data_IF_750360874228
#
_entry.id   IF_750360874228
#
_cell.length_a   1.000
_cell.length_b   1.000
_cell.length_c   1.000
_cell.angle_alpha   90.00
_cell.angle_beta   90.00
_cell.angle_gamma   90.00
#
_symmetry.space_group_name_H-M   'P 1'
#
loop_
_entity.id
_entity.type
_entity.pdbx_description
1 polymer ?
#
# COMPACT_ATOMS: atom_id res chain seq x y z
N UNK A 1 -6.16 10.20 -12.33
CA UNK A 1 -5.36 10.95 -11.34
C UNK A 1 -3.85 11.54 -12.53
N UNK A 2 -2.92 12.70 -12.75
CA UNK A 2 -1.93 13.07 -13.25
C UNK A 2 -1.15 13.23 -12.72
N UNK A 3 0.57 13.19 -12.89
CA UNK A 3 1.43 13.26 -12.11
C UNK A 3 2.87 13.67 -12.35
N UNK A 4 3.84 13.89 -11.64
CA UNK A 4 5.36 14.05 -11.98
C UNK A 4 5.81 13.15 -10.99
N UNK A 5 6.82 12.64 -11.65
CA UNK A 5 8.20 12.38 -10.80
C UNK A 5 9.34 12.72 -10.59
N UNK A 6 9.82 13.77 -9.70
CA UNK A 6 11.31 14.24 -10.38
C UNK A 6 12.69 13.92 -9.45
N UNK A 7 13.33 14.04 -9.95
CA UNK A 7 14.78 13.54 -9.38
C UNK A 7 15.56 14.26 -9.90
N UNK A 8 16.68 14.86 -8.80
CA UNK A 8 17.92 15.33 -8.73
C UNK A 8 19.12 14.77 -8.94
N UNK A 9 18.76 13.89 -8.40
CA UNK A 9 19.88 12.31 -8.04
C UNK A 9 20.32 11.52 -9.11
N UNK A 10 19.07 10.81 -9.32
CA UNK A 10 19.11 9.46 -10.01
C UNK A 10 17.83 9.42 -11.04
N UNK A 11 18.01 9.07 -12.36
CA UNK A 11 17.24 8.35 -13.10
C UNK A 11 16.28 7.48 -13.04
N UNK A 12 17.10 6.83 -12.06
CA UNK A 12 16.34 5.28 -11.55
C UNK A 12 14.94 5.87 -10.69
N UNK A 13 14.95 7.00 -10.13
CA UNK A 13 14.23 7.10 -9.30
C UNK A 13 12.44 7.47 -9.96
N UNK A 14 12.79 7.65 -11.19
CA UNK A 14 11.89 8.20 -12.28
C UNK A 14 11.67 7.43 -13.20
N UNK A 15 12.05 6.14 -13.41
CA UNK A 15 11.95 4.83 -14.06
C UNK A 15 11.10 3.72 -13.30
N UNK A 16 10.50 3.25 -13.91
CA UNK A 16 9.97 1.78 -12.78
C UNK A 16 9.28 0.70 -14.15
N UNK A 17 9.93 0.77 -14.58
CA UNK A 17 9.63 -1.06 -15.68
C UNK A 17 8.43 -1.76 -15.55
N UNK A 18 8.01 -1.53 -14.25
CA UNK A 18 6.68 -2.47 -13.87
C UNK A 18 5.42 -1.95 -14.77
N UNK A 19 5.61 -0.51 -13.93
CA UNK A 19 4.33 0.17 -14.34
C UNK A 19 4.69 0.96 -15.45
N UNK A 20 5.43 1.57 -15.98
CA UNK A 20 5.86 2.07 -17.46
C UNK A 20 5.31 1.04 -18.49
N UNK A 21 5.05 -0.38 -18.70
CA UNK A 21 3.54 -0.87 -19.32
C UNK A 21 2.34 -0.83 -19.04
N UNK A 22 1.99 -0.99 -17.89
CA UNK A 22 0.46 -0.60 -17.30
C UNK A 22 -0.52 0.31 -17.36
N UNK A 23 1.06 1.68 -16.91
CA UNK A 23 -0.19 3.10 -16.83
C UNK A 23 -0.78 3.01 -18.31
N UNK A 24 -1.89 4.02 -18.66
CA UNK A 24 -2.24 4.70 -20.21
C UNK A 24 -1.01 5.33 -20.33
N UNK A 25 -0.63 6.12 -19.96
CA UNK A 25 0.59 6.96 -19.93
C UNK A 25 1.74 6.91 -18.78
N UNK A 26 2.64 6.71 -19.53
CA UNK A 26 4.16 6.82 -19.12
C UNK A 26 4.62 7.62 -19.93
N UNK A 27 6.03 8.80 -19.54
CA UNK A 27 6.35 9.50 -20.65
C UNK A 27 8.01 10.35 -19.53
N UNK A 28 9.09 10.68 -19.93
CA UNK A 28 9.72 11.44 -19.78
C UNK A 28 8.92 12.89 -19.69
N UNK A 29 9.20 13.75 -18.64
CA UNK A 29 9.10 14.92 -18.57
C UNK A 29 9.89 15.79 -19.34
N UNK A 30 9.26 16.55 -20.31
CA UNK A 30 10.46 17.85 -21.34
C UNK A 30 10.88 18.93 -20.24
N UNK A 31 11.86 19.55 -20.67
CA UNK A 31 12.54 20.47 -19.83
C UNK A 31 11.97 21.44 -19.39
N UNK A 32 10.41 22.01 -19.99
CA UNK A 32 9.60 22.75 -19.08
C UNK A 32 8.76 22.33 -18.31
N UNK A 33 8.03 21.19 -18.23
CA UNK A 33 7.19 20.35 -17.25
C UNK A 33 8.63 20.61 -16.15
N UNK A 34 9.79 20.07 -16.14
CA UNK A 34 11.38 20.10 -15.15
C UNK A 34 10.78 21.39 -14.08
N UNK A 35 10.32 22.65 -14.60
CA UNK A 35 10.37 23.90 -14.25
C UNK A 35 8.81 24.07 -13.71
N UNK A 36 8.13 23.46 -13.46
CA UNK A 36 7.06 23.60 -12.66
C UNK A 36 7.15 23.88 -11.83
N UNK A 37 8.02 22.54 -10.97
CA UNK A 37 7.97 23.09 -9.31
C UNK A 37 9.60 23.35 -9.04
N UNK A 38 9.72 24.44 -8.30
CA UNK A 38 11.08 25.11 -7.45
C UNK A 38 11.59 23.66 -7.36
N UNK A 39 13.03 23.86 -7.55
CA UNK A 39 14.51 23.09 -7.86
C UNK A 39 14.95 22.58 -8.99
N UNK A 40 16.22 21.85 -9.01
CA UNK A 40 16.88 21.29 -9.78
C UNK A 40 16.80 20.18 -10.17
N UNK A 41 15.56 20.05 -10.86
CA UNK A 41 15.36 19.01 -11.25
C UNK A 41 16.21 18.15 -12.60
N UNK A 42 16.94 17.02 -12.63
CA UNK A 42 17.90 16.78 -14.12
C UNK A 42 17.15 15.65 -14.49
N UNK A 43 15.66 14.86 -13.76
CA UNK A 43 14.90 14.03 -14.36
C UNK A 43 13.57 13.81 -14.14
N UNK A 44 12.74 13.98 -14.51
CA UNK A 44 11.91 13.57 -14.86
C UNK A 44 10.72 12.62 -15.62
N UNK A 45 9.15 12.46 -14.68
CA UNK A 45 8.26 11.46 -15.38
C UNK A 45 7.24 11.88 -15.21
N UNK A 46 6.79 11.60 -16.54
CA UNK A 46 4.85 12.36 -16.56
C UNK A 46 4.41 10.97 -16.40
N UNK A 47 3.07 10.91 -15.46
CA UNK A 47 2.39 9.70 -15.44
C UNK A 47 0.90 9.90 -15.58
N UNK A 48 -0.03 9.13 -15.87
CA UNK A 48 -1.62 9.28 -15.48
C UNK A 48 -2.05 7.48 -15.10
N UNK A 49 -2.61 7.89 -13.52
CA UNK A 49 -2.84 6.60 -12.89
C UNK A 49 -4.15 6.88 -12.25
N UNK A 50 -4.44 6.09 -11.07
CA UNK A 50 -5.87 5.73 -11.75
C UNK A 50 -5.75 6.04 -9.12
N UNK A 51 -6.44 6.66 -8.46
CA UNK A 51 -6.34 7.10 -7.24
C UNK A 51 -7.41 5.91 -6.76
N UNK A 52 -7.06 5.38 -6.02
CA UNK A 52 -8.18 4.63 -4.93
C UNK A 52 -8.02 5.27 -3.15
N UNK A 53 -9.30 5.65 -3.12
CA UNK A 53 -9.66 6.06 -1.70
C UNK A 53 -10.17 5.20 -1.03
N UNK A 54 -9.09 4.70 0.28
CA UNK A 54 -9.46 3.30 1.10
C UNK A 54 -10.82 3.24 2.10
N UNK A 55 -10.90 4.39 2.02
CA UNK A 55 -12.17 4.70 2.95
C UNK A 55 -13.33 4.67 2.10
N UNK A 56 -13.34 4.87 0.98
CA UNK A 56 -14.42 4.37 0.49
C UNK A 56 -14.41 3.06 -0.67
N UNK A 57 -13.12 2.53 -0.72
CA UNK A 57 -12.61 1.25 -1.11
C UNK A 57 -13.74 0.22 -0.17
N UNK A 58 -13.04 0.14 1.01
CA UNK A 58 -13.16 -0.62 1.94
C UNK A 58 -14.68 -0.53 2.12
N UNK A 59 -15.43 0.16 2.40
CA UNK A 59 -16.78 -0.38 2.36
C UNK A 59 -17.84 -0.56 1.94
N UNK A 60 -17.30 -0.09 0.16
CA UNK A 60 -17.95 -0.89 -0.80
C UNK A 60 -17.38 -2.19 -0.69
N UNK A 61 -15.89 -2.83 -0.96
CA UNK A 61 -15.62 -3.92 -1.14
C UNK A 61 -16.59 -5.13 0.03
N UNK A 62 -16.45 -4.47 1.54
CA UNK A 62 -17.34 -5.57 2.65
C UNK A 62 -18.73 -5.37 2.18
N UNK A 63 -19.59 -4.38 1.22
CA UNK A 63 -21.27 -4.47 1.18
C UNK A 63 -21.20 -5.58 0.04
N UNK A 64 -20.20 -5.56 -1.00
CA UNK A 64 -20.03 -6.25 -2.26
C UNK A 64 -19.76 -7.59 -1.39
N UNK A 65 -19.21 -8.16 -0.48
CA UNK A 65 -18.71 -9.05 -0.13
C UNK A 65 -19.84 -9.46 0.55
N UNK A 66 -21.22 -8.99 1.49
CA UNK A 66 -21.89 -9.57 1.99
C UNK A 66 -23.06 -9.66 0.98
N UNK A 67 -23.29 -8.93 0.11
CA UNK A 67 -24.20 -8.90 -0.87
C UNK A 67 -24.25 -10.41 -1.82
N UNK A 68 -22.55 -10.97 -1.82
CA UNK A 68 -22.39 -12.23 -2.20
C UNK A 68 -22.42 -13.61 -1.08
N UNK A 69 -23.47 -13.47 0.22
CA UNK A 69 -23.62 -13.58 1.22
C UNK A 69 -22.40 -14.29 2.15
N UNK A 70 -21.18 -13.41 2.33
CA UNK A 70 -20.39 -13.79 3.00
C UNK A 70 -20.75 -13.17 4.40
N UNK A 71 -20.22 -13.21 5.02
CA UNK A 71 -20.59 -13.05 6.87
C UNK A 71 -18.90 -12.67 7.78
N UNK A 72 -18.95 -11.51 7.99
CA UNK A 72 -17.68 -11.14 8.91
C UNK A 72 -18.59 -11.58 10.23
N UNK A 73 -17.27 -11.73 10.92
CA UNK A 73 -17.47 -12.44 12.28
C UNK A 73 -16.14 -11.98 12.83
N UNK A 74 -16.23 -11.61 14.38
CA UNK A 74 -15.07 -10.69 14.95
C UNK A 74 -14.65 -11.54 16.00
N UNK A 75 -13.45 -12.44 15.53
CA UNK A 75 -13.42 -13.40 16.00
C UNK A 75 -11.25 -12.86 15.82
N UNK A 76 -11.21 -12.98 17.55
CA UNK A 76 -8.97 -12.70 17.92
C UNK A 76 -8.46 -14.58 17.34
N UNK A 77 -7.20 -14.79 16.73
CA UNK A 77 -6.62 -16.04 16.75
C UNK A 77 -5.40 -15.79 17.35
N UNK A 78 -5.16 -16.44 18.46
CA UNK A 78 -3.72 -17.13 18.97
C UNK A 78 -2.97 -17.35 17.43
N UNK A 79 -3.59 -18.53 16.46
CA UNK A 79 -2.26 -19.58 15.68
C UNK A 79 -3.70 -19.87 14.53
N UNK A 80 -3.04 -20.19 13.53
CA UNK A 80 -4.06 -20.83 12.01
C UNK A 80 -5.02 -22.10 12.38
N UNK A 81 -3.92 -22.78 13.53
CA UNK A 81 -4.40 -24.50 13.29
C UNK A 81 -6.00 -24.48 14.35
N UNK A 82 -6.25 -22.76 14.85
CA UNK A 82 -7.49 -23.27 15.75
C UNK A 82 -9.02 -23.20 14.89
N UNK A 83 -8.47 -22.78 13.62
CA UNK A 83 -9.71 -22.99 12.43
C UNK A 83 -9.59 -24.21 11.52
N UNK A 84 -8.82 -25.81 11.99
CA UNK A 84 -8.51 -26.97 11.59
C UNK A 84 -10.09 -27.32 11.99
N UNK A 85 -10.97 -28.09 10.83
CA UNK A 85 -12.48 -29.07 10.71
C UNK A 85 -13.54 -27.84 10.22
N UNK A 86 -13.12 -26.36 10.68
CA UNK A 86 -14.40 -25.52 10.75
C UNK A 86 -14.28 -25.12 9.28
N UNK A 87 -12.85 -24.97 8.41
CA UNK A 87 -13.16 -24.30 6.73
C UNK A 87 -12.40 -25.61 6.01
N UNK A 88 -12.65 -25.68 4.81
CA UNK A 88 -12.01 -26.13 4.06
C UNK A 88 -10.72 -25.76 3.93
N UNK A 89 -10.58 -24.39 2.87
CA UNK A 89 -9.08 -23.64 2.93
C UNK A 89 -9.55 -22.37 3.21
N UNK A 90 -8.41 -21.42 4.25
CA UNK A 90 -8.54 -20.21 5.18
C UNK A 90 -7.03 -19.65 4.47
N UNK A 91 -7.83 -18.50 3.71
CA UNK A 91 -7.27 -17.49 3.03
C UNK A 91 -6.08 -16.35 4.72
N UNK A 92 -5.21 -16.54 4.24
CA UNK A 92 -4.34 -15.43 5.80
C UNK A 92 -3.98 -14.26 4.76
N UNK A 93 -4.90 -13.06 4.84
CA UNK A 93 -4.92 -11.91 4.60
C UNK A 93 -4.18 -10.97 6.00
N UNK A 94 -3.81 -11.37 7.34
CA UNK A 94 -3.54 -10.68 7.85
C UNK A 94 -2.56 -9.82 7.86
N UNK A 95 -2.11 -9.31 6.83
CA UNK A 95 -0.87 -8.14 7.00
C UNK A 95 -0.28 -8.19 8.08
N UNK A 96 0.66 -7.16 8.77
CA UNK A 96 1.39 -7.20 10.21
C UNK A 96 1.15 -8.68 11.19
N UNK A 97 -0.22 -8.97 11.02
CA UNK A 97 -0.72 -10.50 12.28
C UNK A 97 -0.17 -11.42 11.98
N UNK A 98 0.45 -11.59 10.40
CA UNK A 98 0.70 -12.73 10.07
C UNK A 98 2.54 -13.08 10.69
N UNK A 99 3.20 -11.88 11.01
CA UNK A 99 4.28 -11.95 11.80
C UNK A 99 4.26 -12.62 13.16
N UNK A 100 3.07 -12.57 13.84
CA UNK A 100 3.45 -13.59 15.08
C UNK A 100 2.22 -14.71 14.45
N UNK A 101 1.19 -14.83 13.74
CA UNK A 101 0.15 -15.78 13.54
C UNK A 101 1.17 -17.57 12.45
N UNK A 102 2.26 -16.56 11.74
CA UNK A 102 3.07 -17.60 11.24
C UNK A 102 4.73 -17.76 11.12
N UNK A 103 4.85 -17.44 12.15
CA UNK A 103 6.46 -16.98 13.16
C UNK A 103 7.03 -16.26 12.00
N UNK A 104 6.73 -15.60 11.01
CA UNK A 104 7.49 -14.80 10.09
C UNK A 104 8.23 -13.29 10.01
N UNK A 105 9.26 -14.16 10.19
CA UNK A 105 10.45 -12.94 10.52
C UNK A 105 10.98 -12.22 9.94
N UNK A 106 10.42 -12.77 8.66
CA UNK A 106 11.02 -11.93 7.56
C UNK A 106 9.69 -10.80 6.82
N UNK A 107 8.93 -10.44 7.55
CA UNK A 107 7.59 -9.33 7.76
C UNK A 107 8.04 -8.45 8.86
N UNK A 108 8.27 -7.30 8.28
CA UNK A 108 8.75 -5.80 9.10
C UNK A 108 7.82 -5.06 9.02
N UNK A 109 7.45 -4.24 9.98
CA UNK A 109 6.74 -2.83 9.51
C UNK A 109 7.70 -1.87 9.23
N UNK A 110 7.21 -1.15 7.69
CA UNK A 110 7.55 0.09 7.62
C UNK A 110 6.86 1.08 8.02
N UNK A 111 7.52 2.24 9.29
CA UNK A 111 6.38 3.45 9.45
C UNK A 111 6.60 4.51 8.54
N UNK A 112 5.48 5.07 8.07
CA UNK A 112 4.87 5.77 7.56
C UNK A 112 3.93 6.87 8.23
N UNK A 113 4.13 8.09 8.25
CA UNK A 113 3.75 9.22 8.88
C UNK A 113 2.71 10.42 7.13
N UNK A 114 1.64 10.44 7.51
CA UNK A 114 1.43 11.83 6.42
C UNK A 114 0.20 13.02 7.30
N UNK A 115 0.38 14.05 6.44
CA UNK A 115 -0.40 15.17 6.79
C UNK A 115 -1.98 15.69 5.69
N UNK A 116 -2.59 14.87 6.36
CA UNK A 116 -4.10 15.70 4.93
C UNK A 116 -4.00 17.19 5.04
N UNK A 117 -4.29 17.87 4.03
CA UNK A 117 -4.21 19.04 3.92
C UNK A 117 -5.91 19.54 3.20
N UNK A 118 -6.03 20.89 3.43
CA UNK A 118 -6.95 21.26 2.57
C UNK A 118 -6.13 22.48 1.24
N UNK A 119 -5.99 21.72 0.38
CA UNK A 119 -5.32 22.52 -0.67
C UNK A 119 -6.11 22.36 -2.43
N UNK A 120 -7.67 22.52 -2.22
CA UNK A 120 -8.25 22.29 -2.93
C UNK A 120 -7.82 22.47 -4.66
N UNK A 121 -6.84 23.56 -4.84
CA UNK A 121 -6.27 23.60 -5.91
C UNK A 121 -5.09 22.82 -6.39
N UNK A 122 -4.91 22.06 -5.81
CA UNK A 122 -3.55 20.99 -5.85
C UNK A 122 -4.50 19.84 -6.60
N UNK A 123 -4.57 19.48 -8.20
CA UNK A 123 -4.76 18.93 -9.06
C UNK A 123 -3.80 17.07 -9.61
N UNK A 124 -2.63 18.11 -9.48
CA UNK A 124 -1.21 17.00 -10.18
C UNK A 124 -0.77 16.50 -8.92
N UNK A 125 -0.71 14.71 -9.10
CA UNK A 125 0.61 14.48 -8.18
C UNK A 125 1.54 14.89 -8.26
N UNK A 126 2.31 14.71 -7.47
CA UNK A 126 4.16 14.98 -7.41
C UNK A 126 4.97 13.97 -6.28
N UNK A 127 5.81 13.96 -7.36
CA UNK A 127 6.97 12.68 -5.91
C UNK A 127 8.11 12.76 -6.26
N UNK A 128 8.83 13.42 -5.20
CA UNK A 128 10.07 14.15 -5.39
C UNK A 128 11.10 13.00 -4.77
N UNK A 129 12.46 12.80 -4.96
CA UNK A 129 13.56 11.55 -4.80
C UNK A 129 12.84 10.84 -4.37
N UNK A 130 13.02 10.43 -3.01
CA UNK A 130 12.56 9.27 -2.13
C UNK A 130 11.30 9.02 -1.44
N UNK A 131 11.41 10.23 -0.13
CA UNK A 131 10.26 10.57 0.36
C UNK A 131 9.50 11.63 0.40
N UNK A 132 9.03 12.21 -0.65
CA UNK A 132 8.31 13.26 -0.68
C UNK A 132 7.13 13.33 -1.95
N UNK A 133 6.03 13.42 -1.30
CA UNK A 133 4.70 13.06 -2.01
C UNK A 133 3.77 14.05 -2.20
N UNK A 134 3.04 14.74 -2.82
CA UNK A 134 1.70 15.63 -2.78
C UNK A 134 0.83 14.62 -3.81
N UNK A 135 -0.42 13.79 -2.89
CA UNK A 135 -1.56 13.31 -3.71
C UNK A 135 -2.87 14.08 -3.77
N UNK A 136 -3.14 14.76 -4.39
CA UNK A 136 -4.67 14.78 -4.50
C UNK A 136 -5.20 14.50 -4.38
N UNK A 137 -6.46 14.20 -3.40
CA UNK A 137 -7.37 12.79 -2.81
C UNK A 137 -8.98 13.51 -2.77
N UNK A 138 -9.79 12.99 -2.46
CA UNK A 138 -11.61 13.35 -2.83
C UNK A 138 -11.53 14.35 -1.47
N UNK A 139 -11.09 13.97 0.24
CA UNK A 139 -11.20 14.54 0.98
C UNK A 139 -10.06 16.08 0.95
N UNK A 140 -9.04 15.66 0.37
CA UNK A 140 -7.62 16.78 0.53
C UNK A 140 -6.54 16.48 0.22
N UNK A 141 -5.69 17.08 0.06
CA UNK A 141 -4.19 16.46 -0.37
C UNK A 141 -3.68 16.03 0.70
N UNK A 142 -3.00 14.77 0.02
CA UNK A 142 -2.29 14.00 1.19
C UNK A 142 -0.78 14.42 0.75
N UNK A 143 0.39 14.70 1.99
CA UNK A 143 1.55 15.22 1.76
C UNK A 143 2.27 14.35 2.83
N UNK A 144 3.44 13.93 2.04
CA UNK A 144 4.37 12.77 2.77
C UNK A 144 5.68 12.65 2.33
N UNK A 145 6.34 12.03 2.91
CA UNK A 145 5.70 11.25 4.10
C UNK A 145 7.60 10.87 4.83
N UNK A 146 7.34 9.93 5.07
CA UNK A 146 8.80 9.14 6.06
C UNK A 146 9.11 6.72 6.01
N UNK A 147 9.75 6.88 6.15
CA UNK A 147 9.70 5.30 5.62
C UNK A 147 11.56 5.16 7.02
N UNK A 148 10.64 4.29 8.14
CA UNK A 148 11.28 4.68 9.46
C UNK A 148 10.74 2.87 9.77
N UNK A 149 11.91 1.98 9.28
CA UNK A 149 12.21 0.40 9.19
C UNK A 149 12.09 0.19 10.55
N UNK A 150 11.04 -0.90 11.06
CA UNK A 150 11.01 -1.94 11.97
C UNK A 150 10.37 -0.93 13.40
N UNK A 151 9.93 -0.11 13.39
CA UNK A 151 9.47 1.10 13.53
C UNK A 151 7.91 0.41 13.52
N UNK A 152 7.82 0.05 15.20
CA UNK A 152 6.12 -0.03 15.78
C UNK A 152 4.84 0.91 16.37
N UNK A 153 6.24 2.11 16.16
CA UNK A 153 5.40 3.59 16.94
C UNK A 153 4.39 3.76 16.06
N UNK A 154 2.97 3.92 16.55
CA UNK A 154 1.78 4.80 15.83
C UNK A 154 1.65 6.50 16.04
N UNK A 155 2.61 6.28 16.98
CA UNK A 155 2.26 7.52 17.57
C UNK A 155 2.67 8.66 16.51
N UNK A 156 2.24 10.00 16.65
CA UNK A 156 2.66 11.22 15.42
C UNK A 156 3.31 11.87 16.20
N UNK A 157 4.78 12.00 15.44
CA UNK A 157 5.80 12.77 15.55
C UNK A 157 6.20 14.24 14.76
N UNK A 158 5.89 15.15 15.99
CA UNK A 158 5.97 16.56 15.81
C UNK A 158 7.27 16.70 14.63
N UNK A 159 8.56 16.03 14.80
CA UNK A 159 9.77 16.36 14.07
C UNK A 159 9.32 15.71 12.30
N UNK A 160 8.84 14.44 12.50
CA UNK A 160 8.06 14.18 11.18
C UNK A 160 7.19 15.07 10.09
N UNK A 161 6.12 15.35 11.16
CA UNK A 161 5.28 16.86 10.23
C UNK A 161 6.04 17.99 9.90
N UNK A 162 6.88 18.36 10.43
CA UNK A 162 8.01 19.23 10.10
C UNK A 162 8.15 19.07 9.42
N UNK A 163 9.27 17.92 9.41
CA UNK A 163 10.04 17.84 7.90
C UNK A 163 8.63 17.50 6.65
N UNK A 164 8.09 17.06 6.73
CA UNK A 164 7.18 16.64 5.74
C UNK A 164 6.89 17.85 5.09
N UNK A 165 5.91 18.71 6.09
CA UNK A 165 5.65 20.13 5.80
C UNK A 165 6.85 20.92 4.98
N UNK A 166 7.88 20.91 5.57
CA UNK A 166 8.91 21.38 4.79
C UNK A 166 9.38 21.69 3.19
N UNK A 167 9.63 20.22 3.25
CA UNK A 167 9.65 19.10 2.11
C UNK A 167 8.46 19.49 0.76
N UNK A 168 7.27 19.23 1.36
CA UNK A 168 6.01 19.57 0.48
C UNK A 168 5.78 21.17 0.08
N UNK A 169 6.19 21.36 0.91
CA UNK A 169 5.75 23.23 0.63
C UNK A 169 6.88 24.11 0.07
N UNK A 170 8.36 23.31 0.06
CA UNK A 170 9.45 23.83 -1.03
C UNK A 170 9.12 23.12 -2.17
N UNK A 171 8.62 21.87 -2.37
CA UNK A 171 8.91 21.41 -3.98
C UNK A 171 7.33 22.19 -4.51
N UNK A 172 6.27 22.35 -3.53
CA UNK A 172 4.74 23.04 -3.89
C UNK A 172 4.63 24.41 -3.13
N UNK A 173 5.40 25.54 -3.32
CA UNK A 173 4.99 26.72 -2.58
C UNK A 173 3.30 27.12 -2.23
N UNK A 174 2.49 27.04 -3.08
CA UNK A 174 1.27 26.83 -2.85
C UNK A 174 0.52 26.11 -1.44
N UNK A 175 1.47 25.18 -1.18
CA UNK A 175 0.72 24.38 -0.24
C UNK A 175 1.26 25.32 1.53
N UNK A 176 1.75 26.11 1.50
CA UNK A 176 2.18 27.20 2.44
C UNK A 176 0.98 27.68 2.95
N UNK A 177 0.82 27.10 4.62
CA UNK A 177 -0.44 27.92 4.94
C UNK A 177 -1.59 26.97 4.55
N UNK A 178 -1.22 25.88 3.95
CA UNK A 178 -2.56 25.03 4.00
C UNK A 178 -2.72 24.72 4.95
N UNK A 179 -4.58 24.59 5.24
CA UNK A 179 -5.02 24.29 7.10
C UNK A 179 -4.68 23.07 6.84
N UNK A 180 -4.49 22.15 7.92
CA UNK A 180 -3.81 20.51 8.31
C UNK A 180 -5.77 20.22 8.73
N UNK A 181 -6.10 19.15 8.05
CA UNK A 181 -6.92 18.42 8.20
C UNK A 181 -6.82 17.62 9.49
N UNK A 182 -6.45 16.56 9.09
CA UNK A 182 -5.37 15.29 10.08
C UNK A 182 -3.91 15.33 9.87
N UNK A 183 -3.52 14.30 11.04
CA UNK A 183 -1.82 13.42 10.68
C UNK A 183 -2.33 12.16 10.91
N UNK A 184 -1.77 11.14 10.60
CA UNK A 184 -1.67 9.63 10.39
C UNK A 184 -0.89 9.09 10.51
N UNK A 185 -0.83 8.56 11.06
CA UNK A 185 0.67 6.86 11.29
C UNK A 185 -0.39 5.73 11.04
N UNK A 186 1.06 4.78 10.31
CA UNK A 186 0.35 3.46 9.42
C UNK A 186 1.95 2.85 9.41
N UNK A 187 1.53 1.46 9.64
CA UNK A 187 2.38 0.81 9.46
C UNK A 187 2.16 -0.50 8.31
N UNK A 188 3.35 0.31 7.20
CA UNK A 188 3.45 -1.02 5.69
C UNK A 188 3.63 -2.45 6.38
N UNK A 189 3.50 -3.45 5.96
CA UNK A 189 3.33 -4.61 5.90
C UNK A 189 4.18 -5.40 5.18
N UNK A 190 5.86 -4.73 5.23
CA UNK A 190 6.75 -4.93 4.50
C UNK A 190 7.33 -6.68 4.65
N UNK A 191 7.50 -7.17 3.34
CA UNK A 191 8.40 -8.77 3.55
C UNK A 191 8.62 -8.94 1.65
N UNK A 192 9.88 -8.93 1.74
CA UNK A 192 10.83 -9.94 0.71
C UNK A 192 11.22 -11.04 0.68
N UNK A 193 10.27 -11.54 -0.64
CA UNK A 193 9.07 -11.49 -1.23
C UNK A 193 8.04 -11.43 -0.61
N UNK A 194 6.84 -11.00 -1.02
CA UNK A 194 5.52 -10.88 -1.03
C UNK A 194 5.44 -12.46 -0.86
N UNK A 195 4.73 -12.77 0.30
CA UNK A 195 4.05 -13.83 0.43
C UNK A 195 2.29 -14.19 -0.14
N UNK A 196 2.73 -14.96 -1.51
CA UNK A 196 1.31 -15.66 -1.72
C UNK A 196 1.39 -16.93 -2.21
N UNK A 197 1.26 -18.04 -1.48
CA UNK A 197 1.25 -19.50 -1.77
C UNK A 197 0.48 -20.08 -0.88
N UNK A 198 0.29 -21.66 -1.26
CA UNK A 198 0.03 -22.22 -0.60
C UNK A 198 0.26 -23.11 0.17
N UNK A 199 0.38 -23.33 1.27
CA UNK A 199 0.71 -24.18 2.45
C UNK A 199 -0.28 -25.14 3.40
N UNK A 200 0.54 -26.36 3.80
CA UNK A 200 -0.39 -27.18 4.46
C UNK A 200 -0.14 -26.99 6.00
N UNK A 201 -0.42 -26.65 6.87
CA UNK A 201 -0.36 -26.00 7.89
C UNK A 201 -0.46 -27.48 8.86
N UNK A 202 0.94 -27.66 9.49
CA UNK A 202 0.68 -29.24 10.38
C UNK A 202 -0.18 -28.98 11.95
N UNK A 203 -1.07 -30.06 12.25
CA UNK A 203 -1.89 -29.84 13.57
C UNK A 203 -1.66 -31.27 14.34
N UNK A 204 -1.81 -30.66 15.52
CA UNK A 204 -1.95 -32.35 16.29
C UNK A 204 -2.71 -33.43 15.84
N UNK A 205 -3.79 -33.64 15.00
CA UNK A 205 -4.56 -34.53 14.02
C UNK A 205 -4.54 -34.49 12.81
N UNK A 206 -3.59 -33.72 12.40
CA UNK A 206 -3.98 -33.60 10.69
C UNK A 206 -3.39 -32.02 10.28
N UNK A 207 -4.19 -31.14 9.43
CA UNK A 207 -3.56 -30.32 9.17
C UNK A 207 -4.65 -28.70 8.44
N UNK A 208 -4.67 -27.46 8.16
CA UNK A 208 -4.65 -26.83 7.91
C UNK A 208 -4.45 -26.52 6.40
N UNK A 209 -5.33 -26.31 5.66
CA UNK A 209 -5.03 -25.60 4.07
C UNK A 209 -4.95 -24.26 4.18
N UNK A 210 -3.80 -23.52 4.01
CA UNK A 210 -3.78 -22.27 4.24
C UNK A 210 -2.86 -21.81 2.82
N UNK A 211 -3.73 -20.73 2.30
CA UNK A 211 -3.51 -19.68 1.10
C UNK A 211 -3.03 -18.72 1.80
N UNK A 212 -1.74 -18.00 1.90
CA UNK A 212 -1.22 -16.96 1.79
C UNK A 212 -1.34 -15.77 1.12
N UNK A 213 -1.59 -14.66 1.72
CA UNK A 213 -1.45 -13.46 0.61
C UNK A 213 -1.33 -11.92 2.22
N UNK A 214 -0.13 -11.72 2.38
CA UNK A 214 0.24 -10.57 2.87
C UNK A 214 1.65 -10.76 2.36
N UNK A 215 2.49 -9.12 3.21
CA UNK A 215 3.50 -8.84 3.41
C UNK A 215 4.15 -7.69 1.75
N UNK A 216 2.88 -7.03 1.56
CA UNK A 216 2.62 -6.21 0.15
C UNK A 216 3.42 -4.48 0.71
N UNK A 217 4.26 -4.58 1.68
CA UNK A 217 4.97 -3.11 1.97
C UNK A 217 3.94 -2.01 1.60
N UNK A 218 4.73 -0.92 0.93
CA UNK A 218 3.70 0.42 -0.07
C UNK A 218 3.09 0.36 -0.78
N UNK A 219 2.74 -0.83 -1.63
CA UNK A 219 2.24 -1.08 -3.04
C UNK A 219 0.92 -1.92 -2.64
N UNK A 220 0.62 -2.26 -1.50
CA UNK A 220 -0.67 -3.48 -1.14
C UNK A 220 -2.10 -3.37 -1.88
N UNK A 221 -1.95 -1.97 -2.15
CA UNK A 221 -3.26 -1.20 -2.93
C UNK A 221 -3.04 -1.25 -4.61
N UNK A 222 -1.66 -0.91 -4.86
CA UNK A 222 -1.63 -1.11 -6.28
C UNK A 222 -1.36 -2.84 -6.57
N UNK A 223 -0.86 -3.53 -5.69
CA UNK A 223 -1.09 -5.14 -6.24
C UNK A 223 -2.27 -5.99 -6.08
N UNK A 224 -2.89 -5.30 -4.69
CA UNK A 224 -4.45 -6.44 -4.40
C UNK A 224 -5.14 -6.81 -5.90
N UNK A 225 -5.58 -6.00 -6.72
CA UNK A 225 -5.83 -7.13 -8.47
C UNK A 225 -5.25 -8.31 -8.29
N UNK A 226 -3.71 -8.01 -8.36
CA UNK A 226 -3.72 -9.15 -9.24
C UNK A 226 -2.88 -10.66 -7.78
N UNK A 227 -2.73 -10.28 -6.69
CA UNK A 227 -2.20 -10.95 -5.71
C UNK A 227 -3.52 -11.55 -5.14
N UNK A 228 -4.76 -10.98 -5.62
CA UNK A 228 -5.76 -11.42 -5.17
C UNK A 228 -6.69 -12.79 -6.06
N UNK A 229 -6.26 -12.05 -7.76
CA UNK A 229 -6.28 -13.46 -8.57
C UNK A 229 -5.47 -14.55 -8.31
N UNK A 230 -4.31 -14.13 -7.67
CA UNK A 230 -3.57 -15.44 -7.69
C UNK A 230 -3.88 -16.20 -6.18
N UNK A 231 -4.21 -15.84 -5.55
CA UNK A 231 -4.21 -16.43 -4.26
C UNK A 231 -5.85 -17.26 -4.35
N UNK A 232 -6.75 -16.63 -4.94
CA UNK A 232 -7.73 -17.29 -5.73
C UNK A 232 -8.18 -18.38 -6.77
N UNK A 233 -6.57 -18.47 -7.52
CA UNK A 233 -6.20 -19.45 -7.99
C UNK A 233 -5.70 -20.69 -7.14
N UNK A 234 -5.13 -20.43 -6.18
CA UNK A 234 -4.32 -21.15 -5.11
C UNK A 234 -5.64 -21.91 -4.15
N UNK A 235 -6.58 -21.16 -4.03
CA UNK A 235 -7.95 -21.68 -3.32
C UNK A 235 -8.57 -22.44 -4.08
N UNK A 236 -8.45 -22.41 -5.41
CA UNK A 236 -9.39 -23.57 -6.71
C UNK A 236 -8.24 -24.77 -6.56
N UNK A 237 -7.13 -24.56 -6.53
CA UNK A 237 -6.17 -25.71 -6.67
C UNK A 237 -6.36 -26.82 -5.17
N UNK A 238 -6.25 -25.82 -4.36
CA UNK A 238 -6.28 -27.02 -2.70
C UNK A 238 -7.88 -27.28 -2.51
N UNK A 239 -8.66 -26.90 -3.33
CA UNK A 239 -9.81 -27.41 -3.07
C UNK A 239 -10.16 -28.52 -4.49
N UNK A 240 -9.93 -28.29 -5.43
CA UNK A 240 -9.87 -29.67 -6.65
C UNK A 240 -9.16 -30.34 -5.69
N UNK A 241 -7.95 -30.86 -4.76
CA UNK A 241 -7.36 -31.52 -4.33
C UNK A 241 -7.80 -32.97 -3.25
N UNK A 242 -9.25 -32.16 -3.20
CA UNK A 242 -10.34 -33.00 -2.40
C UNK A 242 -10.85 -33.83 -3.30
N UNK A 243 -11.24 -33.57 -3.99
CA UNK A 243 -12.00 -33.98 -4.84
C UNK A 243 -12.04 -35.44 -5.53
N UNK A 244 -10.44 -36.05 -5.45
CA UNK A 244 -9.73 -37.09 -5.66
C UNK A 244 -9.74 -38.18 -4.86
N UNK A 245 -10.16 -38.04 -3.59
CA UNK A 245 -10.58 -39.20 -2.62
C UNK A 245 -12.29 -40.00 -2.51
#
# INVERSE_FOLDING_TARGET
MSGYIFSSRDPAIVRNHYIEKVLPVYRAATEQELTICPGEWKYGSFFTTILTECRLFQPWATERFLDNGGRIVAVALNNLQELRGKYDVVVNCTGLGAKRLCNDHKLVPIRGQVIKVRASWVKTAFYADFDTYVIPGFEGVTLGGCRNFDSYNTDVSRHDSAAIRERCESLLPSLKGAPVLRESVGLRPHRDPVRVELELLPTANGSVRVVHNYGHGGYGVTTAPGTAKHAVKLVKEALQTNSKL
#
